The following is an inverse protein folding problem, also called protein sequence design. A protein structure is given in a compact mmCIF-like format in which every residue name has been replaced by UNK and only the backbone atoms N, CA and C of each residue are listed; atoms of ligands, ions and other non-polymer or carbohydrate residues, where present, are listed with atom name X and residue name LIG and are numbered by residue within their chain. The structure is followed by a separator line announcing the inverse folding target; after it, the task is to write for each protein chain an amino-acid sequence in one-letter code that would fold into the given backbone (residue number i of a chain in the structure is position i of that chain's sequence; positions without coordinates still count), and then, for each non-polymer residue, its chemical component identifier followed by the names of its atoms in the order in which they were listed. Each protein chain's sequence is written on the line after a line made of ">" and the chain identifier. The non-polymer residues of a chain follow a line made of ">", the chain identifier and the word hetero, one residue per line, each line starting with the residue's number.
data_IF_618914988640
#
_entry.id   IF_618914988640
#
_cell.length_a   1.000
_cell.length_b   1.000
_cell.length_c   1.000
_cell.angle_alpha   90.00
_cell.angle_beta   90.00
_cell.angle_gamma   90.00
#
_symmetry.space_group_name_H-M   'P 1'
#
loop_
_entity.id
_entity.type
_entity.pdbx_description
1 polymer ?
#
# COMPACT_ATOMS: atom_id res chain seq x y z
N UNK A 1 -12.78 -2.95 23.14
CA UNK A 1 -12.51 -2.24 22.02
C UNK A 1 -10.59 -1.99 21.67
N UNK A 2 -10.32 -3.12 21.07
CA UNK A 2 -8.53 -3.46 21.22
C UNK A 2 -7.93 -4.44 20.39
N UNK A 3 -8.82 -3.96 18.64
CA UNK A 3 -7.67 -4.38 17.34
C UNK A 3 -7.06 -3.50 16.63
N UNK A 4 -6.50 -2.75 17.26
CA UNK A 4 -5.68 -1.60 16.70
C UNK A 4 -4.11 -1.70 17.33
N UNK A 5 -3.83 -2.83 18.50
CA UNK A 5 -2.81 -3.55 18.83
C UNK A 5 -1.90 -4.14 18.93
N UNK A 6 -1.49 -4.94 17.26
CA UNK A 6 -0.97 -6.00 17.22
C UNK A 6 0.20 -5.52 15.84
N UNK A 7 0.30 -4.32 15.63
CA UNK A 7 2.16 -3.76 14.99
C UNK A 7 1.84 -4.48 13.58
N UNK A 8 0.83 -5.58 12.89
CA UNK A 8 0.58 -5.86 11.61
C UNK A 8 0.42 -5.13 10.42
N UNK A 9 -0.02 -3.86 10.90
CA UNK A 9 0.30 -2.39 9.75
C UNK A 9 1.36 -2.08 9.51
N UNK A 10 2.35 -2.08 10.57
CA UNK A 10 3.40 -1.33 10.29
C UNK A 10 4.24 -2.58 9.45
N UNK A 11 4.53 -3.51 10.60
CA UNK A 11 4.86 -4.82 8.86
C UNK A 11 4.75 -5.55 8.18
N UNK A 12 3.15 -4.78 7.68
CA UNK A 12 2.86 -5.01 6.06
C UNK A 12 3.31 -4.18 5.31
N UNK A 13 3.67 -2.96 5.61
CA UNK A 13 4.09 -1.76 4.71
C UNK A 13 5.43 -2.21 4.70
N UNK A 14 5.98 -2.43 5.99
CA UNK A 14 7.48 -2.76 5.65
C UNK A 14 7.93 -3.71 5.03
N UNK A 15 6.79 -4.75 4.64
CA UNK A 15 7.13 -6.04 3.62
C UNK A 15 6.63 -5.34 1.97
N UNK A 16 6.09 -4.92 2.29
CA UNK A 16 5.19 -4.18 1.30
C UNK A 16 6.19 -3.06 0.09
N UNK A 17 7.21 -2.69 0.73
CA UNK A 17 8.32 -1.78 0.78
C UNK A 17 9.65 -2.37 0.35
N UNK A 18 9.45 -3.22 1.02
CA UNK A 18 10.99 -4.44 0.52
C UNK A 18 10.57 -5.54 -0.73
N UNK A 19 9.51 -5.31 -1.28
CA UNK A 19 8.47 -6.37 -2.30
C UNK A 19 8.97 -5.85 -3.23
N UNK A 20 10.08 -6.12 -4.47
CA UNK A 20 10.23 -5.14 -6.28
C UNK A 20 8.82 -4.74 -6.11
N UNK A 21 9.00 -3.63 -6.73
CA UNK A 21 8.24 -2.82 -7.56
C UNK A 21 7.30 -3.42 -8.93
N UNK A 22 8.41 -5.00 -9.76
CA UNK A 22 8.00 -5.43 -10.90
C UNK A 22 6.77 -6.35 -10.29
N UNK A 23 6.55 -7.16 -9.08
CA UNK A 23 5.98 -7.74 -8.30
C UNK A 23 4.87 -7.46 -8.20
N UNK A 24 4.92 -6.30 -7.21
CA UNK A 24 3.68 -6.07 -6.75
C UNK A 24 2.73 -5.35 -7.77
N UNK A 25 1.46 -6.25 -6.97
CA UNK A 25 0.19 -6.13 -7.96
C UNK A 25 -0.88 -5.41 -7.43
N UNK A 26 -2.17 -5.23 -8.01
CA UNK A 26 -3.18 -4.93 -7.23
C UNK A 26 -3.68 -5.57 -6.01
N UNK A 27 -3.91 -6.55 -5.99
CA UNK A 27 -4.04 -7.77 -4.32
C UNK A 27 -2.61 -7.27 -3.63
N UNK A 28 -1.79 -6.71 -3.56
CA UNK A 28 -0.60 -6.55 -2.68
C UNK A 28 -1.42 -5.26 -2.21
N UNK A 29 -1.31 -4.32 -3.06
CA UNK A 29 -1.70 -2.89 -2.97
C UNK A 29 -3.02 -2.84 -1.87
N UNK A 30 -4.02 -3.55 -2.32
CA UNK A 30 -5.32 -3.86 -1.52
C UNK A 30 -5.01 -4.43 -0.42
N UNK A 31 -4.22 -4.96 -0.23
CA UNK A 31 -4.07 -6.15 1.19
C UNK A 31 -3.03 -5.28 2.00
N UNK A 32 -2.13 -4.51 1.79
CA UNK A 32 -1.57 -3.13 2.13
C UNK A 32 -2.67 -2.12 2.82
N UNK A 33 -3.12 -1.43 1.98
CA UNK A 33 -4.16 -0.89 1.79
C UNK A 33 -5.16 -1.47 3.18
N UNK A 34 -5.74 -2.29 3.09
CA UNK A 34 -6.67 -2.99 4.43
C UNK A 34 -6.27 -3.23 5.93
N UNK A 35 -4.28 -3.67 5.70
CA UNK A 35 -3.92 -3.40 6.82
C UNK A 35 -3.81 -2.17 7.72
N UNK A 36 -3.44 -1.24 6.71
CA UNK A 36 -3.32 0.27 7.13
C UNK A 36 -4.97 0.61 7.93
N UNK A 37 -5.85 0.43 7.31
CA UNK A 37 -7.01 0.63 7.74
C UNK A 37 -7.17 0.38 8.85
N UNK A 38 -7.23 -1.02 8.85
CA UNK A 38 -7.41 -1.97 10.45
C UNK A 38 -6.23 -1.25 11.71
N UNK A 39 -5.27 -0.81 11.62
CA UNK A 39 -4.27 -0.58 12.08
C UNK A 39 -4.36 1.10 12.41
N UNK A 40 -5.28 1.71 11.79
CA UNK A 40 -5.60 3.69 12.06
C UNK A 40 -4.01 4.49 11.24
N UNK A 41 -3.98 3.52 10.18
CA UNK A 41 -2.38 4.06 9.59
C UNK A 41 -2.37 4.74 8.25
N UNK A 42 -3.48 6.24 8.78
CA UNK A 42 -4.00 6.53 7.44
C UNK A 42 -3.12 7.74 6.76
N UNK A 43 -1.68 7.84 7.13
CA UNK A 43 -0.99 8.82 6.76
C UNK A 43 0.05 8.09 5.48
N UNK A 44 0.35 6.83 6.23
CA UNK A 44 0.66 5.21 5.58
C UNK A 44 -0.03 5.14 4.35
N UNK A 45 -1.33 4.74 4.50
CA UNK A 45 -2.05 4.50 3.55
C UNK A 45 -2.07 5.35 2.32
N UNK A 46 -2.78 6.70 3.10
CA UNK A 46 -1.86 7.34 1.68
C UNK A 46 -1.12 7.84 0.90
N UNK A 47 0.63 7.72 1.34
CA UNK A 47 1.39 7.67 0.51
C UNK A 47 1.22 6.28 -0.21
N UNK A 48 1.36 5.18 0.12
CA UNK A 48 0.70 4.42 -0.79
C UNK A 48 -0.06 4.46 -1.93
N UNK A 49 -1.46 4.49 -1.53
CA UNK A 49 -2.68 5.51 -2.52
C UNK A 49 -2.06 6.18 -3.53
N UNK A 50 -1.00 7.57 -3.27
CA UNK A 50 -0.42 8.20 -4.14
C UNK A 50 0.61 7.70 -5.05
N UNK A 51 1.57 6.97 -4.79
CA UNK A 51 2.78 5.87 -5.35
C UNK A 51 1.48 5.08 -6.02
N UNK A 52 0.57 4.30 -5.96
CA UNK A 52 0.19 3.88 -7.00
C UNK A 52 -0.65 4.42 -7.86
N UNK A 53 -1.26 5.42 -7.36
CA UNK A 53 -2.15 6.35 -8.40
C UNK A 53 -0.96 6.92 -9.45
N UNK A 54 0.49 7.63 -9.12
CA UNK A 54 1.34 8.26 -9.71
C UNK A 54 1.89 7.05 -11.24
N UNK A 55 1.86 5.78 -10.86
CA UNK A 55 2.41 4.59 -11.63
C UNK A 55 1.14 4.26 -12.59
N UNK A 56 0.25 3.97 -11.72
CA UNK A 56 -1.49 4.19 -12.84
C UNK A 56 -1.41 5.09 -13.97
N UNK A 57 -1.12 6.46 -13.30
CA UNK A 57 -1.22 7.68 -14.58
C UNK A 57 -0.32 7.22 -15.10
N UNK A 58 1.69 6.95 -14.87
CA UNK A 58 2.53 7.10 -15.78
C UNK A 58 2.16 5.76 -16.98
N UNK A 59 1.72 4.56 -16.48
CA UNK A 59 1.61 3.98 -17.50
C UNK A 59 0.52 4.15 -18.46
N UNK A 60 -0.70 5.07 -18.13
CA UNK A 60 -1.15 5.54 -19.38
C UNK A 60 -0.42 6.85 -20.46
N UNK A 61 0.84 7.41 -20.01
CA UNK A 61 1.32 8.96 -20.31
C UNK A 61 2.08 7.93 -21.34
N UNK A 62 2.89 6.79 -21.20
CA UNK A 62 3.40 6.08 -22.24
C UNK A 62 2.77 4.92 -23.53
N UNK A 63 1.05 4.89 -23.55
CA UNK A 63 0.75 4.45 -24.23
C UNK A 63 -0.36 5.57 -25.02
N UNK A 64 -0.12 6.54 -25.47
CA UNK A 64 -0.91 7.71 -26.26
C UNK A 64 0.27 7.98 -27.15
#
# INVERSE_FOLDING_TARGET
>A
NAFGLNGKGHEAIDLYRQMPIDIQNEFTHISVLNACSHSGLISEAQSIFNNIQFKTKRITTVMV
#
